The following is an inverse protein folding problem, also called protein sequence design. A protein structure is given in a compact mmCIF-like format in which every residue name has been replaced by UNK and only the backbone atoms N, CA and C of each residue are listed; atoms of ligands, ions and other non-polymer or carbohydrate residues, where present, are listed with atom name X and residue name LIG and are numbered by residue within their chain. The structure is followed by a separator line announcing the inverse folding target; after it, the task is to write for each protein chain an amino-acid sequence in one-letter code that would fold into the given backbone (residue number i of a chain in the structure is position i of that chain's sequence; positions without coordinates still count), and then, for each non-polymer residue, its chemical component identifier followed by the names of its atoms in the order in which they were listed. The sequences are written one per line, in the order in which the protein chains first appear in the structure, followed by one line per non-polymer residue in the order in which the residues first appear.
data_IF_428592706856
#
_entry.id   IF_428592706856
#
_cell.length_a   1.000
_cell.length_b   1.000
_cell.length_c   1.000
_cell.angle_alpha   90.00
_cell.angle_beta   90.00
_cell.angle_gamma   90.00
#
_symmetry.space_group_name_H-M   'P 1'
#
loop_
_entity.id
_entity.type
_entity.pdbx_description
1 polymer ?
#
# COMPACT_ATOMS: atom_id res chain seq x y z
N UNK A 1 18.05 18.70 0.93
CA UNK A 1 17.89 17.87 -0.07
C UNK A 1 16.28 18.01 -0.09
N UNK A 2 15.55 18.08 -1.18
CA UNK A 2 14.30 18.49 -1.79
C UNK A 2 13.73 17.42 -1.64
N UNK A 3 13.42 16.77 -1.48
CA UNK A 3 12.48 15.44 -1.53
C UNK A 3 11.52 16.09 -2.63
N UNK A 4 11.61 15.34 -3.99
CA UNK A 4 10.46 16.09 -4.64
C UNK A 4 8.78 15.57 -4.18
N UNK A 5 8.24 16.35 -4.70
CA UNK A 5 6.23 16.14 -4.40
C UNK A 5 6.32 14.49 -4.24
N UNK A 6 7.12 13.85 -3.13
CA UNK A 6 6.78 12.25 -3.45
C UNK A 6 5.70 11.84 -2.63
N UNK A 7 4.95 11.11 -3.23
CA UNK A 7 3.76 10.49 -2.63
C UNK A 7 3.67 8.93 -2.56
N UNK A 8 3.67 8.60 -1.65
CA UNK A 8 3.53 7.17 -1.60
C UNK A 8 1.72 6.76 -2.41
N UNK A 9 1.65 5.78 -2.75
CA UNK A 9 0.54 5.06 -3.48
C UNK A 9 0.51 3.50 -2.39
N UNK A 10 -0.57 3.69 -2.25
CA UNK A 10 -0.88 2.22 -0.86
C UNK A 10 -1.94 1.73 -1.36
N UNK A 11 -2.02 0.52 -1.98
CA UNK A 11 -3.05 -0.67 -1.78
C UNK A 11 -2.93 -1.37 -0.91
N UNK A 12 -4.51 -1.01 -0.09
CA UNK A 12 -4.73 -1.59 1.75
C UNK A 12 -6.17 -2.27 1.74
N UNK A 13 -6.13 -2.89 2.61
CA UNK A 13 -7.54 -3.96 2.83
C UNK A 13 -8.59 -2.54 3.67
N UNK A 14 -9.49 -2.97 3.09
CA UNK A 14 -10.56 -1.73 3.62
C UNK A 14 -10.72 -2.07 5.24
N UNK A 15 -10.33 -3.19 5.73
CA UNK A 15 -10.49 -3.46 7.24
C UNK A 15 -9.95 -2.94 7.99
N UNK A 16 -8.53 -2.48 7.44
CA UNK A 16 -7.68 -1.36 8.23
C UNK A 16 -8.06 0.05 7.73
N UNK A 17 -9.16 0.61 7.19
CA UNK A 17 -8.72 2.08 6.61
C UNK A 17 -8.94 3.13 7.72
N UNK A 18 -9.49 3.31 8.69
CA UNK A 18 -9.67 4.09 9.82
C UNK A 18 -7.98 4.54 10.59
N UNK A 19 -7.36 3.27 10.64
CA UNK A 19 -6.07 3.47 11.04
C UNK A 19 -5.08 3.51 9.92
N UNK A 20 -5.12 3.45 8.66
CA UNK A 20 -4.57 3.34 7.82
C UNK A 20 -4.25 5.24 7.43
N UNK A 21 -5.64 6.11 7.13
CA UNK A 21 -5.94 7.59 7.12
C UNK A 21 -5.29 7.65 8.10
N UNK A 22 -5.21 7.66 9.74
CA UNK A 22 -4.39 8.36 10.64
C UNK A 22 -2.82 8.46 10.60
N UNK A 23 -2.60 7.02 10.19
CA UNK A 23 -1.13 6.97 10.10
C UNK A 23 -0.89 7.78 8.61
N UNK A 24 -1.29 7.44 7.99
CA UNK A 24 -1.04 8.68 6.40
C UNK A 24 -0.49 10.12 7.03
N UNK A 25 -1.94 11.00 7.31
CA UNK A 25 -1.87 11.48 7.66
C UNK A 25 -0.58 12.47 8.82
N UNK A 26 -0.28 11.43 9.86
CA UNK A 26 0.87 11.94 11.04
C UNK A 26 2.31 11.75 10.19
N UNK A 27 1.88 10.29 8.85
CA UNK A 27 3.28 10.52 7.87
C UNK A 27 3.32 11.60 7.21
N UNK A 28 2.28 12.45 6.43
CA UNK A 28 2.44 13.37 5.93
C UNK A 28 3.04 13.91 6.72
N UNK A 29 2.43 14.75 7.87
CA UNK A 29 2.75 15.57 8.87
C UNK A 29 4.51 15.64 9.61
N UNK A 30 4.54 14.74 9.76
CA UNK A 30 6.44 14.11 10.37
C UNK A 30 7.57 14.31 8.90
N UNK A 31 6.84 13.58 7.79
CA UNK A 31 7.70 13.89 6.78
C UNK A 31 7.52 14.87 5.49
N UNK A 32 6.60 15.41 5.31
CA UNK A 32 5.70 16.10 3.95
C UNK A 32 5.74 14.94 3.18
N UNK A 33 5.55 13.86 2.89
CA UNK A 33 5.02 12.91 2.69
C UNK A 33 3.76 12.50 2.51
N UNK A 34 2.92 12.82 1.10
CA UNK A 34 1.59 12.43 0.61
C UNK A 34 1.33 11.31 0.79
N UNK A 35 0.42 10.29 1.74
CA UNK A 35 -0.05 8.87 1.11
C UNK A 35 -1.91 8.75 0.55
N UNK A 36 -1.44 8.42 -0.79
CA UNK A 36 -2.98 8.44 -1.22
C UNK A 36 -3.23 6.61 -1.15
N UNK A 37 -4.00 6.18 -1.01
CA UNK A 37 -4.82 4.97 -0.71
C UNK A 37 -5.70 4.05 -1.85
N UNK A 38 -5.86 3.29 -1.91
CA UNK A 38 -6.30 2.17 -2.94
C UNK A 38 -6.78 1.10 -1.89
N UNK A 39 -8.41 1.40 -1.35
CA UNK A 39 -8.63 0.02 -0.44
C UNK A 39 -10.06 -0.65 -0.92
N UNK A 40 -9.87 -1.62 -0.73
CA UNK A 40 -10.73 -2.75 -1.54
C UNK A 40 -10.59 -4.47 -0.76
N UNK A 41 -10.96 -5.60 -0.75
CA UNK A 41 -10.77 -6.93 -0.26
C UNK A 41 -9.10 -6.78 -0.64
N UNK A 42 -8.50 -8.34 -0.10
CA UNK A 42 -7.20 -7.63 -0.19
C UNK A 42 -6.61 -8.40 -1.85
N UNK A 43 -8.04 -9.61 -2.50
CA UNK A 43 -7.36 -9.96 -3.37
C UNK A 43 -7.79 -8.72 -4.50
N UNK A 44 -8.80 -7.98 -4.22
CA UNK A 44 -8.77 -6.62 -5.33
C UNK A 44 -7.82 -5.60 -5.47
N UNK A 45 -7.40 -5.44 -4.06
CA UNK A 45 -6.39 -4.33 -4.20
C UNK A 45 -5.25 -5.42 -4.75
N UNK A 46 -4.88 -6.70 -4.87
CA UNK A 46 -3.79 -7.39 -5.61
C UNK A 46 -3.68 -7.00 -6.91
N UNK A 47 -4.78 -7.59 -7.05
CA UNK A 47 -5.46 -7.59 -8.65
C UNK A 47 -5.26 -6.35 -9.20
N UNK A 48 -5.63 -4.86 -8.50
CA UNK A 48 -5.38 -3.54 -9.16
C UNK A 48 -4.09 -3.80 -9.44
N UNK A 49 -2.81 -3.70 -8.00
CA UNK A 49 -1.72 -3.68 -7.84
C UNK A 49 -0.70 -4.59 -9.35
N UNK A 50 -1.06 -5.41 -9.64
CA UNK A 50 -0.52 -6.17 -10.93
C UNK A 50 -0.90 -5.75 -11.63
N UNK A 51 -2.08 -5.17 -12.23
CA UNK A 51 -2.50 -4.47 -13.42
C UNK A 51 -2.29 -3.42 -13.74
N UNK A 52 -2.15 -2.21 -12.80
CA UNK A 52 -1.74 -0.89 -12.68
C UNK A 52 0.51 -1.04 -13.08
N UNK A 53 0.68 -2.35 -12.45
CA UNK A 53 2.06 -2.45 -12.61
C UNK A 53 2.74 -1.09 -11.66
N UNK A 54 2.03 -0.29 -11.10
CA UNK A 54 1.79 0.93 -10.09
C UNK A 54 1.87 0.36 -8.25
N UNK A 55 2.29 1.51 -8.08
CA UNK A 55 2.24 1.32 -6.08
C UNK A 55 3.59 1.10 -5.56
N UNK A 56 3.72 1.48 -4.44
CA UNK A 56 4.95 1.18 -3.70
C UNK A 56 4.75 0.81 -2.21
N UNK A 57 3.27 0.47 -1.81
CA UNK A 57 2.92 -0.33 -0.65
C UNK A 57 2.04 -1.38 -0.90
N UNK A 58 2.05 -3.03 -0.42
CA UNK A 58 1.14 -3.36 -0.58
C UNK A 58 0.63 -4.12 0.99
N UNK A 59 -0.54 -3.51 1.43
CA UNK A 59 -0.92 -3.79 2.84
C UNK A 59 -2.28 -4.85 2.94
N UNK A 60 -2.16 -6.77 2.59
CA UNK A 60 -3.60 -6.66 2.72
C UNK A 60 -4.24 -7.05 4.32
N UNK A 61 -5.42 -7.18 4.15
CA UNK A 61 -6.32 -7.79 5.58
C UNK A 61 -5.99 -8.81 5.86
N UNK A 62 -5.49 -9.63 5.11
CA UNK A 62 -4.82 -11.38 5.47
C UNK A 62 -3.10 -11.68 5.21
N UNK A 63 -2.70 -12.65 5.60
CA UNK A 63 -1.23 -12.51 5.20
C UNK A 63 -1.33 -14.03 4.18
N UNK A 64 -2.58 -15.06 4.24
CA UNK A 64 -2.69 -15.50 3.03
C UNK A 64 -2.37 -15.15 1.41
N UNK A 65 -3.11 -13.63 1.79
CA UNK A 65 -2.59 -12.42 0.19
C UNK A 65 -1.30 -12.10 -0.06
N UNK A 66 -0.68 -12.32 0.84
CA UNK A 66 0.77 -11.26 1.22
C UNK A 66 1.43 -12.58 0.52
N UNK A 67 1.28 -14.10 1.12
CA UNK A 67 1.89 -15.06 0.21
C UNK A 67 1.81 -15.24 -1.06
N UNK A 68 0.77 -14.98 -1.36
CA UNK A 68 0.25 -15.15 -2.77
C UNK A 68 1.23 -14.07 -3.35
N UNK A 69 1.19 -13.35 -2.81
CA UNK A 69 1.53 -11.85 -3.57
C UNK A 69 3.68 -12.20 -4.04
N UNK A 70 4.03 -12.96 -2.91
CA UNK A 70 5.56 -13.17 -2.41
C UNK A 70 5.32 -14.10 -3.50
N UNK A 71 4.45 -15.47 -3.49
CA UNK A 71 5.13 -16.20 -5.30
C UNK A 71 4.64 -15.79 -6.38
N UNK A 72 3.68 -14.70 -6.36
CA UNK A 72 4.07 -13.76 -8.04
C UNK A 72 4.74 -13.03 -8.12
N UNK A 73 5.79 -13.17 -7.24
CA UNK A 73 6.87 -12.17 -7.16
C UNK A 73 6.80 -10.42 -7.58
N UNK A 74 5.37 -10.01 -7.01
CA UNK A 74 4.87 -8.61 -6.72
C UNK A 74 5.37 -7.64 -5.93
N UNK A 75 5.48 -8.19 -5.17
CA UNK A 75 6.20 -7.81 -4.24
C UNK A 75 7.99 -8.21 -3.39
N UNK A 76 8.53 -7.63 -2.50
CA UNK A 76 10.06 -8.19 -2.35
C UNK A 76 9.47 -9.39 -1.22
N UNK A 77 10.49 -9.74 -1.61
CA UNK A 77 9.98 -11.94 -0.49
C UNK A 77 10.44 -11.37 0.80
N UNK A 78 11.48 -10.58 1.39
CA UNK A 78 12.22 -10.47 2.45
C UNK A 78 10.52 -9.40 3.35
N UNK A 79 9.59 -9.39 2.35
CA UNK A 79 8.76 -8.82 3.47
C UNK A 79 8.13 -9.28 5.04
#
# INVERSE_FOLDING_TARGET
MAFAEDSLLVYAGSASQPAAEEVGRLFEKEYGVRVNYIFGGSGYVLSQMIISRQGDVYFPGSSDYMELAKSKGVVFPET
#
